data_IF_280772796607
#
_entry.id   IF_280772796607
#
_cell.length_a   1.000
_cell.length_b   1.000
_cell.length_c   1.000
_cell.angle_alpha   90.00
_cell.angle_beta   90.00
_cell.angle_gamma   90.00
#
_symmetry.space_group_name_H-M   'P 1'
#
loop_
_entity.id
_entity.type
_entity.pdbx_description
1 polymer ?
#
# COMPACT_ATOMS: atom_id res chain seq x y z
N UNK A 1 -11.81 -0.48 12.54
CA UNK A 1 -11.25 -1.54 11.33
C UNK A 1 -10.38 -1.20 10.63
N UNK A 2 -9.47 -2.24 10.14
CA UNK A 2 -7.71 -1.61 9.41
C UNK A 2 -8.38 -1.42 8.10
N UNK A 3 -8.15 -0.31 7.02
CA UNK A 3 -8.15 -0.63 5.89
C UNK A 3 -6.54 -0.96 5.00
N UNK A 4 -6.65 -1.27 3.92
CA UNK A 4 -5.51 -2.02 3.39
C UNK A 4 -5.15 -0.36 2.50
N UNK A 5 -3.68 -0.01 2.29
CA UNK A 5 -3.60 1.42 1.30
C UNK A 5 -3.11 0.67 0.06
N UNK A 6 -3.59 -0.25 -0.60
CA UNK A 6 -3.54 -1.08 -2.05
C UNK A 6 -5.08 -1.17 -1.87
N UNK A 7 -5.24 -1.10 -3.36
CA UNK A 7 -6.57 -0.75 -3.57
C UNK A 7 -6.83 -0.97 -4.95
N UNK A 8 -8.33 -0.98 -5.55
CA UNK A 8 -8.50 -1.54 -7.12
C UNK A 8 -10.03 -1.39 -6.89
N UNK A 9 -10.54 -0.44 -8.16
CA UNK A 9 -11.52 0.17 -8.40
C UNK A 9 -11.94 0.35 -9.75
N UNK A 10 -13.14 -0.24 -10.39
CA UNK A 10 -13.56 -0.12 -11.85
C UNK A 10 -15.13 0.11 -11.61
N UNK A 11 -15.40 1.19 -12.60
CA UNK A 11 -16.66 1.85 -13.25
C UNK A 11 -17.00 1.82 -14.23
N UNK A 12 -18.45 1.30 -14.62
CA UNK A 12 -18.62 1.45 -16.32
C UNK A 12 -19.77 2.52 -16.59
N UNK A 13 -20.22 3.47 -17.02
CA UNK A 13 -21.88 3.83 -16.72
C UNK A 13 -22.07 4.36 -18.68
N UNK A 14 -23.19 3.97 -18.93
CA UNK A 14 -23.61 3.71 -20.74
C UNK A 14 -24.22 5.49 -20.49
N UNK A 15 -24.02 5.77 -21.64
CA UNK A 15 -24.87 6.97 -21.49
C UNK A 15 -24.43 7.53 -23.53
N UNK A 16 -25.96 6.90 -23.57
CA UNK A 16 -26.30 6.64 -25.02
C UNK A 16 -25.45 5.80 -26.00
N UNK A 17 -24.62 6.03 -26.78
CA UNK A 17 -23.94 5.04 -27.73
C UNK A 17 -22.50 5.05 -27.33
N UNK A 18 -22.47 5.55 -25.74
CA UNK A 18 -20.95 5.93 -25.09
C UNK A 18 -21.14 4.90 -23.65
N UNK A 19 -19.76 4.36 -23.93
CA UNK A 19 -19.30 3.60 -22.46
C UNK A 19 -18.63 4.60 -21.55
N UNK A 20 -18.86 5.23 -20.48
CA UNK A 20 -17.91 5.66 -19.65
C UNK A 20 -16.69 5.17 -18.72
N UNK A 21 -15.82 4.38 -18.76
CA UNK A 21 -15.12 3.55 -17.92
C UNK A 21 -14.40 4.56 -16.71
N UNK A 22 -14.10 4.31 -15.83
CA UNK A 22 -13.30 4.84 -14.90
C UNK A 22 -12.61 3.56 -13.76
N UNK A 23 -11.14 4.13 -14.21
CA UNK A 23 -10.33 2.79 -12.93
C UNK A 23 -10.00 3.90 -12.12
N UNK A 24 -9.54 3.19 -10.78
CA UNK A 24 -8.85 3.69 -9.69
C UNK A 24 -8.09 2.52 -9.46
N UNK A 25 -6.57 2.82 -9.30
CA UNK A 25 -5.40 2.15 -8.74
C UNK A 25 -5.34 2.78 -7.42
N UNK A 26 -4.50 1.91 -6.36
CA UNK A 26 -3.86 2.80 -5.37
C UNK A 26 -3.13 1.56 -4.66
N UNK A 27 -1.49 2.41 -4.43
CA UNK A 27 -0.42 1.43 -3.74
C UNK A 27 -0.20 2.38 -2.44
N UNK A 28 0.81 2.03 -1.98
CA UNK A 28 1.20 2.47 -0.52
C UNK A 28 2.13 3.60 -0.60
N UNK A 29 1.82 4.88 -0.44
CA UNK A 29 2.90 6.05 -0.15
C UNK A 29 2.12 6.78 1.23
N UNK A 30 3.68 7.74 1.47
CA UNK A 30 3.23 8.39 2.60
C UNK A 30 2.32 9.62 2.70
N UNK A 31 1.76 10.15 1.02
CA UNK A 31 0.95 11.12 1.01
C UNK A 31 0.41 10.76 -0.07
N UNK A 32 -0.58 11.32 -0.31
CA UNK A 32 -1.41 11.44 -1.68
C UNK A 32 -0.61 12.14 -2.65
N UNK A 33 -0.47 10.71 -3.73
CA UNK A 33 -0.01 10.96 -4.98
C UNK A 33 -0.21 10.46 -6.24
N UNK A 34 -1.19 11.55 -7.08
CA UNK A 34 -2.04 11.82 -8.00
C UNK A 34 -1.95 11.85 -8.86
N UNK A 35 -1.92 10.39 -10.27
CA UNK A 35 -1.64 10.62 -11.26
C UNK A 35 -3.25 10.80 -12.41
N UNK A 36 -3.43 11.24 -13.13
CA UNK A 36 -4.52 11.12 -13.91
C UNK A 36 -4.40 11.37 -15.42
N UNK A 37 -4.71 10.07 -15.86
CA UNK A 37 -4.88 10.16 -17.44
C UNK A 37 -6.32 10.20 -17.52
N UNK A 38 -7.22 11.55 -18.82
CA UNK A 38 -8.28 11.86 -18.37
C UNK A 38 -8.84 12.20 -19.84
N UNK A 39 -9.32 11.46 -20.72
CA UNK A 39 -10.06 11.82 -21.75
C UNK A 39 -10.01 13.05 -21.69
N UNK A 40 -10.12 13.35 -23.99
CA UNK A 40 -10.19 14.70 -24.05
C UNK A 40 -10.89 16.03 -23.71
N UNK A 41 -12.32 15.19 -23.67
CA UNK A 41 -13.43 15.64 -23.33
C UNK A 41 -13.90 16.33 -21.96
N UNK A 42 -13.50 15.50 -20.90
CA UNK A 42 -13.44 15.68 -19.38
C UNK A 42 -12.14 16.78 -18.67
N UNK A 43 -10.72 16.99 -19.51
CA UNK A 43 -10.22 17.93 -19.71
C UNK A 43 -10.51 18.97 -18.34
N UNK A 44 -11.72 19.76 -18.98
CA UNK A 44 -11.82 20.82 -18.41
C UNK A 44 -12.53 20.77 -16.63
N UNK A 45 -13.23 19.32 -16.66
CA UNK A 45 -13.46 18.81 -15.51
C UNK A 45 -12.07 18.17 -14.62
N UNK A 46 -10.97 18.41 -15.02
CA UNK A 46 -9.45 17.70 -14.53
C UNK A 46 -9.43 17.79 -12.82
N UNK A 47 -9.74 19.51 -12.57
CA UNK A 47 -9.20 19.69 -10.88
C UNK A 47 -11.05 19.22 -10.03
N UNK A 48 -11.70 19.25 -10.63
CA UNK A 48 -12.92 18.60 -9.71
C UNK A 48 -13.01 16.93 -9.67
N UNK A 49 -12.68 16.74 -10.67
CA UNK A 49 -12.02 14.89 -10.59
C UNK A 49 -10.90 14.72 -9.48
N UNK A 50 -10.28 15.61 -9.30
CA UNK A 50 -9.03 15.79 -8.61
C UNK A 50 -9.01 15.91 -7.33
N UNK A 51 -10.25 16.54 -6.93
CA UNK A 51 -11.14 17.52 -5.72
C UNK A 51 -11.67 15.77 -5.10
N UNK A 52 -12.99 15.20 -6.24
CA UNK A 52 -13.10 14.39 -5.50
C UNK A 52 -12.69 13.20 -4.98
N UNK A 53 -11.83 12.67 -6.20
CA UNK A 53 -10.26 11.76 -5.41
C UNK A 53 -9.73 11.85 -4.29
N UNK A 54 -9.25 13.14 -3.97
CA UNK A 54 -8.58 13.69 -2.59
C UNK A 54 -9.71 13.59 -1.84
N UNK A 55 -10.61 13.89 -1.32
CA UNK A 55 -11.39 13.66 -0.37
C UNK A 55 -12.14 12.40 -0.36
N UNK A 56 -12.38 11.36 -1.38
CA UNK A 56 -12.25 10.49 -0.90
C UNK A 56 -11.13 9.08 0.00
N UNK A 57 -9.40 9.78 -0.61
CA UNK A 57 -8.61 8.55 -0.43
C UNK A 57 -7.58 10.02 0.39
N UNK A 58 -7.41 9.36 1.56
CA UNK A 58 -6.64 10.20 2.23
C UNK A 58 -4.93 9.69 2.15
N UNK A 59 -4.53 8.65 1.83
CA UNK A 59 -3.15 8.79 1.48
C UNK A 59 -2.96 7.54 0.05
N UNK A 60 -1.56 7.65 -0.52
CA UNK A 60 -1.19 6.89 -1.67
C UNK A 60 -0.99 7.54 -2.63
N UNK A 61 -0.12 5.98 -3.54
CA UNK A 61 0.34 6.67 -5.09
C UNK A 61 -1.14 5.82 -5.50
N UNK A 62 -1.51 6.88 -6.70
CA UNK A 62 -3.15 6.86 -7.01
C UNK A 62 -2.71 7.33 -8.45
N UNK A 63 -3.35 5.93 -9.11
CA UNK A 63 -3.52 5.99 -10.86
C UNK A 63 -4.83 6.27 -10.95
N UNK A 64 -5.48 7.05 -11.58
CA UNK A 64 -6.89 7.69 -12.12
C UNK A 64 -7.15 7.69 -13.34
N UNK A 65 -7.63 7.01 -14.39
CA UNK A 65 -7.64 6.90 -15.58
C UNK A 65 -9.93 6.84 -15.82
N UNK A 66 -9.61 7.74 -16.79
CA UNK A 66 -11.39 8.23 -17.17
C UNK A 66 -10.91 7.98 -19.13
N UNK A 67 -12.13 6.86 -19.64
CA UNK A 67 -11.96 7.00 -20.64
C UNK A 67 -13.03 6.38 -21.32
N UNK A 68 -13.72 7.14 -22.99
CA UNK A 68 -14.76 6.57 -23.27
C UNK A 68 -14.63 5.52 -24.37
N UNK A 69 -15.51 4.95 -24.30
CA UNK A 69 -15.66 3.36 -24.99
C UNK A 69 -16.55 4.12 -26.27
N UNK A 70 -16.77 4.02 -27.60
CA UNK A 70 -18.38 4.35 -28.29
C UNK A 70 -18.06 2.59 -29.26
N UNK A 71 -19.42 2.30 -28.88
CA UNK A 71 -20.16 1.02 -30.07
C UNK A 71 -20.10 1.02 -31.17
N UNK A 72 -19.36 2.02 -31.43
CA UNK A 72 -19.49 2.35 -33.28
C UNK A 72 -18.52 1.34 -33.88
N UNK A 73 -19.80 1.18 -35.13
CA UNK A 73 -18.68 0.86 -36.58
C UNK A 73 -18.04 1.81 -37.15
N UNK A 74 -16.57 1.04 -37.29
CA UNK A 74 -15.57 2.27 -37.61
C UNK A 74 -15.84 2.74 -38.95
N UNK A 75 -16.54 3.94 -38.52
CA UNK A 75 -16.63 5.22 -39.39
C UNK A 75 -15.65 5.17 -40.32
N UNK A 76 -15.65 5.18 -41.27
CA UNK A 76 -14.13 5.80 -41.99
C UNK A 76 -13.82 6.95 -41.88
N UNK A 77 -12.68 8.05 -41.29
CA UNK A 77 -12.39 8.92 -41.02
C UNK A 77 -12.76 9.84 -42.28
N UNK A 78 -13.46 11.29 -41.44
CA UNK A 78 -13.91 11.80 -42.51
C UNK A 78 -13.16 12.15 -43.54
N UNK A 79 -13.11 13.12 -44.46
CA UNK A 79 -12.39 13.52 -45.38
C UNK A 79 -12.82 15.21 -45.47
N UNK A 80 -11.74 16.22 -44.71
CA UNK A 80 -12.37 17.70 -44.76
C UNK A 80 -12.50 18.58 -46.02
N UNK A 81 -13.47 18.22 -46.66
CA UNK A 81 -13.44 18.65 -48.29
C UNK A 81 -13.19 20.57 -48.40
N UNK A 82 -13.29 21.35 -47.02
CA UNK A 82 -12.90 22.43 -47.22
C UNK A 82 -11.96 22.57 -47.34
N UNK A 83 -10.97 22.03 -46.79
CA UNK A 83 -9.38 22.13 -46.82
C UNK A 83 -8.89 21.48 -48.14
N UNK A 84 -9.76 20.44 -48.06
CA UNK A 84 -8.60 20.09 -49.59
C UNK A 84 -9.43 21.09 -50.72
N UNK A 85 -10.67 21.61 -51.16
CA UNK A 85 -10.47 22.77 -52.14
C UNK A 85 -9.66 23.88 -51.80
N UNK A 86 -9.03 24.31 -50.60
CA UNK A 86 -8.29 25.27 -50.41
C UNK A 86 -7.03 24.60 -50.93
N UNK A 87 -6.47 23.42 -50.50
CA UNK A 87 -5.20 22.47 -51.21
C UNK A 87 -5.14 22.75 -52.38
N UNK A 88 -6.56 22.74 -53.07
CA UNK A 88 -6.39 22.55 -54.65
C UNK A 88 -5.95 23.45 -55.05
N UNK A 89 -6.54 24.53 -55.12
CA UNK A 89 -6.70 25.63 -55.71
C UNK A 89 -5.24 26.77 -55.33
N UNK A 90 -4.61 26.70 -53.81
CA UNK A 90 -3.32 26.91 -53.66
C UNK A 90 -1.90 26.46 -54.70
N UNK A 91 -2.13 25.08 -54.74
CA UNK A 91 -1.16 24.30 -55.20
C UNK A 91 -1.58 24.67 -57.03
N UNK A 92 -2.65 25.14 -57.72
CA UNK A 92 -3.02 25.14 -58.86
C UNK A 92 -2.54 26.75 -59.18
N UNK A 93 -2.90 27.32 -57.68
CA UNK A 93 -2.10 28.79 -58.48
C UNK A 93 -0.69 28.82 -58.28
N UNK A 94 -0.10 27.96 -57.51
CA UNK A 94 1.71 27.77 -57.66
C UNK A 94 1.89 27.81 -58.62
N UNK A 95 1.12 26.23 -59.42
CA UNK A 95 2.25 25.73 -60.81
C UNK A 95 1.76 26.72 -61.58
N UNK A 96 0.86 27.18 -61.92
CA UNK A 96 0.46 28.28 -62.98
C UNK A 96 1.80 29.55 -62.68
N UNK A 97 1.78 30.05 -61.84
CA UNK A 97 2.53 31.30 -61.39
C UNK A 97 4.03 30.71 -61.70
N UNK A 98 4.63 29.24 -61.30
CA UNK A 98 6.10 29.07 -61.42
C UNK A 98 6.46 28.17 -62.31
N UNK A 99 5.28 27.62 -63.82
CA UNK A 99 5.43 26.94 -64.62
C UNK A 99 5.79 25.35 -64.27
N UNK A 100 5.16 25.30 -62.88
CA UNK A 100 5.60 23.68 -62.41
C UNK A 100 4.62 22.79 -63.31
N UNK A 101 4.30 21.85 -63.91
CA UNK A 101 3.65 20.78 -64.58
C UNK A 101 2.68 19.99 -63.46
N UNK A 102 1.72 20.24 -63.69
CA UNK A 102 -0.05 19.77 -62.94
C UNK A 102 0.22 18.23 -62.62
N UNK A 103 -0.06 17.76 -61.55
CA UNK A 103 0.20 16.04 -61.19
C UNK A 103 -0.83 15.41 -62.39
N UNK A 104 -0.43 14.62 -62.26
CA UNK A 104 -1.87 13.77 -62.79
C UNK A 104 -2.68 12.95 -62.55
N UNK A 105 -2.49 12.67 -60.89
CA UNK A 105 -3.44 12.63 -59.68
C UNK A 105 -3.44 13.45 -59.12
N UNK A 106 -4.33 14.21 -59.12
CA UNK A 106 -4.56 15.31 -57.68
C UNK A 106 -5.08 14.80 -56.82
N UNK A 107 -6.08 13.60 -56.76
CA UNK A 107 -6.68 13.05 -55.79
C UNK A 107 -5.62 12.32 -54.91
N UNK A 108 -5.01 11.79 -55.19
CA UNK A 108 -3.57 11.05 -54.30
C UNK A 108 -3.20 12.02 -53.82
N UNK A 109 -2.96 13.40 -54.60
CA UNK A 109 -1.78 14.41 -54.24
C UNK A 109 -2.13 15.04 -52.89
N UNK A 110 -3.87 15.53 -53.05
CA UNK A 110 -4.54 16.04 -52.06
C UNK A 110 -4.58 15.04 -50.92
N UNK A 111 -5.21 14.09 -51.44
CA UNK A 111 -5.40 13.18 -49.61
C UNK A 111 -3.80 13.13 -48.79
N UNK A 112 -3.03 13.29 -49.11
CA UNK A 112 -1.62 13.26 -48.72
C UNK A 112 -1.38 14.51 -47.91
N UNK A 113 -1.76 15.77 -47.93
CA UNK A 113 -1.85 16.85 -47.58
C UNK A 113 -2.19 16.50 -46.03
N UNK A 114 -1.49 17.42 -45.50
CA UNK A 114 -2.10 17.71 -44.00
C UNK A 114 -3.20 17.85 -43.72
N UNK A 115 -3.33 16.99 -42.34
CA UNK A 115 -5.35 17.77 -41.74
C UNK A 115 -6.40 17.25 -42.73
N UNK A 116 -6.06 16.64 -43.84
CA UNK A 116 -7.20 16.21 -45.02
C UNK A 116 -8.28 15.21 -44.27
N UNK A 117 -7.12 14.25 -43.54
CA UNK A 117 -8.39 13.15 -43.01
C UNK A 117 -7.82 13.15 -40.98
N UNK A 118 -8.74 14.80 -41.27
CA UNK A 118 -8.69 14.70 -39.58
C UNK A 118 -10.32 14.41 -39.02
N UNK A 119 -10.40 14.29 -37.73
CA UNK A 119 -11.76 14.01 -37.57
C UNK A 119 -12.13 16.02 -36.93
N UNK A 120 -12.56 16.51 -37.06
CA UNK A 120 -13.47 17.67 -36.67
C UNK A 120 -14.86 17.76 -35.70
N UNK A 121 -14.45 16.50 -34.76
CA UNK A 121 -15.21 16.80 -34.04
C UNK A 121 -15.07 16.95 -32.72
N UNK A 122 -15.05 18.50 -32.11
CA UNK A 122 -15.17 18.69 -31.07
C UNK A 122 -15.82 18.26 -30.35
N UNK A 123 -16.37 17.13 -29.87
CA UNK A 123 -17.58 16.63 -29.03
C UNK A 123 -17.24 17.67 -28.01
N UNK A 124 -18.39 18.76 -27.59
CA UNK A 124 -18.47 19.33 -26.10
C UNK A 124 -19.46 18.79 -25.04
N UNK A 125 -18.62 18.67 -23.54
CA UNK A 125 -19.35 18.03 -22.98
C UNK A 125 -20.11 18.99 -22.15
N UNK A 126 -21.47 17.94 -22.11
CA UNK A 126 -23.08 18.56 -21.85
C UNK A 126 -22.74 17.94 -20.18
N UNK A 127 -23.96 18.97 -19.74
CA UNK A 127 -23.92 18.25 -18.01
C UNK A 127 -24.57 17.67 -17.63
N UNK A 128 -25.62 16.60 -18.87
CA UNK A 128 -26.03 15.19 -18.68
C UNK A 128 -24.71 14.44 -18.57
N UNK A 129 -23.61 14.39 -19.79
CA UNK A 129 -22.77 13.50 -19.98
C UNK A 129 -21.07 13.60 -18.63
N UNK A 130 -21.46 15.34 -18.02
CA UNK A 130 -20.87 14.93 -16.95
C UNK A 130 -21.45 14.80 -15.37
N UNK A 131 -22.38 14.44 -15.38
CA UNK A 131 -23.01 13.76 -14.10
C UNK A 131 -23.33 12.41 -14.38
N UNK A 132 -23.36 11.98 -15.42
CA UNK A 132 -22.86 10.30 -15.52
C UNK A 132 -21.57 9.88 -15.30
N UNK A 133 -20.77 10.43 -16.27
CA UNK A 133 -19.08 10.75 -15.60
C UNK A 133 -18.79 10.92 -14.45
N UNK A 134 -19.55 11.67 -13.96
CA UNK A 134 -19.19 11.69 -12.25
C UNK A 134 -19.92 10.56 -11.12
N UNK A 135 -21.08 10.54 -11.72
CA UNK A 135 -21.72 9.04 -11.13
C UNK A 135 -20.24 7.89 -11.29
N UNK A 136 -19.52 7.58 -12.61
CA UNK A 136 -18.55 6.55 -12.36
C UNK A 136 -17.66 6.68 -11.90
N UNK A 137 -17.02 8.20 -11.69
CA UNK A 137 -16.15 8.35 -10.69
C UNK A 137 -16.29 8.07 -9.59
N UNK A 138 -17.34 8.59 -9.00
CA UNK A 138 -18.35 8.02 -7.31
C UNK A 138 -18.47 6.67 -7.07
N UNK A 139 -18.79 5.88 -8.03
CA UNK A 139 -19.15 4.03 -8.04
C UNK A 139 -17.41 3.42 -8.22
N UNK A 140 -16.15 3.99 -8.80
CA UNK A 140 -15.17 3.23 -8.82
C UNK A 140 -14.07 3.82 -7.84
N UNK A 141 -14.55 4.79 -6.63
CA UNK A 141 -13.95 5.02 -5.54
C UNK A 141 -14.39 4.28 -4.50
N UNK A 142 -15.70 4.34 -4.19
CA UNK A 142 -16.26 3.27 -3.56
C UNK A 142 -16.29 1.65 -3.87
N UNK A 143 -15.84 1.46 -4.91
CA UNK A 143 -15.25 -0.27 -5.39
C UNK A 143 -13.50 -0.24 -4.88
N UNK A 144 -12.85 0.97 -4.70
CA UNK A 144 -11.81 0.81 -4.61
C UNK A 144 -11.70 0.58 -2.84
N UNK A 145 -12.53 1.89 -2.37
CA UNK A 145 -12.58 1.67 -0.46
C UNK A 145 -13.22 0.39 -0.26
N UNK A 146 -14.21 -0.17 -0.88
CA UNK A 146 -14.77 -1.67 -0.58
C UNK A 146 -13.71 -2.72 -0.63
N UNK A 147 -12.85 -2.60 -1.57
CA UNK A 147 -11.66 -3.72 -1.80
C UNK A 147 -10.55 -3.47 -0.88
N UNK A 148 -10.11 -1.97 -0.25
CA UNK A 148 -9.51 -1.55 0.84
C UNK A 148 -9.95 -2.52 2.00
N UNK A 149 -11.32 -2.21 2.04
CA UNK A 149 -11.58 -2.94 3.66
C UNK A 149 -11.77 -4.46 3.94
N UNK A 150 -12.22 -4.83 2.53
CA UNK A 150 -11.52 -6.43 2.48
C UNK A 150 -10.15 -6.83 2.87
N UNK A 151 -9.46 -6.22 2.18
CA UNK A 151 -8.17 -6.23 2.14
C UNK A 151 -7.66 -6.17 3.90
N UNK A 152 -8.34 -5.08 4.14
CA UNK A 152 -7.99 -4.74 5.17
C UNK A 152 -8.48 -6.05 6.58
N UNK A 153 -9.57 -6.42 6.65
CA UNK A 153 -9.67 -7.42 7.19
C UNK A 153 -9.27 -8.25 7.62
N UNK A 154 -8.73 -9.00 6.17
CA UNK A 154 -7.88 -10.24 6.05
C UNK A 154 -6.30 -9.62 6.33
N UNK A 155 -6.37 -8.76 6.40
CA UNK A 155 -4.65 -7.70 7.16
C UNK A 155 -4.99 -8.31 9.06
N UNK A 156 -6.19 -7.50 9.34
CA UNK A 156 -6.20 -7.73 10.84
C UNK A 156 -6.19 -9.36 11.42
N UNK A 157 -6.79 -9.86 10.33
CA UNK A 157 -6.99 -11.57 11.23
C UNK A 157 -5.60 -12.05 10.62
N UNK A 158 -4.41 -11.79 9.87
CA UNK A 158 -3.22 -12.35 9.98
C UNK A 158 -2.45 -11.61 11.27
N UNK A 159 -2.88 -10.35 11.22
CA UNK A 159 -2.15 -9.67 12.78
C UNK A 159 -2.52 -10.22 14.19
N UNK A 160 -3.85 -10.71 14.02
CA UNK A 160 -4.45 -11.37 15.39
C UNK A 160 -3.92 -13.00 15.73
N UNK A 161 -3.60 -13.50 14.23
CA UNK A 161 -3.15 -15.15 14.52
C UNK A 161 -1.15 -14.80 14.90
N UNK A 162 -0.85 -13.28 14.39
CA UNK A 162 0.75 -13.94 14.92
C UNK A 162 0.72 -12.83 16.52
N UNK A 163 -0.14 -12.36 16.67
CA UNK A 163 -0.23 -11.85 18.16
C UNK A 163 -0.45 -12.70 18.81
N UNK A 164 -1.43 -13.90 18.80
CA UNK A 164 -1.90 -15.20 19.08
C UNK A 164 -0.19 -15.58 19.37
N UNK A 165 0.55 -15.95 18.19
CA UNK A 165 1.51 -17.13 18.25
C UNK A 165 2.37 -16.45 19.39
N UNK A 166 2.65 -14.81 19.55
CA UNK A 166 3.32 -14.31 20.19
C UNK A 166 3.25 -14.33 21.51
N UNK A 167 1.77 -14.39 21.92
CA UNK A 167 1.55 -14.69 23.34
C UNK A 167 1.61 -16.05 24.07
N UNK A 168 1.58 -17.00 22.81
CA UNK A 168 1.44 -18.43 23.22
C UNK A 168 3.30 -18.47 23.47
N UNK A 169 3.69 -17.71 22.88
CA UNK A 169 5.73 -17.82 22.70
C UNK A 169 5.70 -17.51 23.93
N UNK A 170 5.13 -16.37 24.42
CA UNK A 170 5.49 -15.86 25.58
C UNK A 170 5.17 -16.53 26.71
N UNK A 171 4.28 -16.98 26.89
CA UNK A 171 3.79 -18.09 28.24
C UNK A 171 4.84 -19.15 28.29
N UNK A 172 4.83 -19.69 26.74
CA UNK A 172 6.00 -21.06 26.78
C UNK A 172 7.17 -20.61 27.46
N UNK A 173 7.73 -19.30 27.75
CA UNK A 173 9.06 -19.16 28.27
C UNK A 173 9.16 -19.72 29.67
N UNK A 174 7.61 -19.29 30.79
CA UNK A 174 7.71 -19.74 32.46
C UNK A 174 8.33 -21.07 33.05
N UNK A 175 8.27 -22.14 32.10
CA UNK A 175 9.08 -23.32 32.59
C UNK A 175 10.22 -23.22 32.80
N UNK A 176 10.69 -22.65 32.02
CA UNK A 176 12.65 -22.67 31.49
C UNK A 176 12.83 -21.12 32.19
N UNK A 177 12.32 -20.60 32.40
CA UNK A 177 12.59 -19.41 33.69
C UNK A 177 12.72 -19.99 35.02
N UNK A 178 11.67 -20.87 35.58
CA UNK A 178 12.02 -21.09 36.84
C UNK A 178 13.22 -21.82 36.94
N UNK A 179 13.60 -22.97 35.67
CA UNK A 179 14.33 -23.82 36.36
C UNK A 179 15.55 -23.52 35.87
N UNK A 180 16.08 -22.41 35.42
CA UNK A 180 17.05 -21.34 35.23
C UNK A 180 18.04 -20.80 36.33
N UNK A 181 17.18 -20.29 37.22
CA UNK A 181 18.24 -19.86 38.72
C UNK A 181 18.87 -21.31 39.19
N UNK A 182 18.26 -22.75 39.23
CA UNK A 182 18.98 -23.75 39.42
C UNK A 182 19.71 -24.11 39.16
N UNK A 183 19.70 -24.28 37.94
CA UNK A 183 20.99 -24.39 36.36
C UNK A 183 22.22 -23.46 36.57
N UNK A 184 21.83 -22.16 37.18
CA UNK A 184 22.94 -21.11 37.22
C UNK A 184 23.35 -21.60 38.31
N UNK A 185 22.64 -21.90 39.59
CA UNK A 185 23.53 -21.65 41.34
C UNK A 185 24.75 -23.18 40.88
N UNK A 186 23.86 -24.16 40.29
CA UNK A 186 24.37 -25.74 40.20
C UNK A 186 25.85 -25.27 39.53
N UNK A 187 26.21 -24.49 38.47
CA UNK A 187 27.05 -24.34 37.33
C UNK A 187 27.61 -23.34 38.16
N UNK A 188 27.76 -22.33 39.02
CA UNK A 188 28.47 -21.40 39.85
C UNK A 188 29.19 -22.62 41.05
N UNK A 189 28.07 -23.37 41.83
CA UNK A 189 28.97 -24.21 42.90
C UNK A 189 29.63 -25.09 42.04
N UNK A 190 29.96 -26.04 40.95
CA UNK A 190 30.49 -26.72 40.08
C UNK A 190 31.90 -26.25 39.80
N UNK A 191 31.50 -25.02 39.43
CA UNK A 191 33.04 -23.96 39.01
C UNK A 191 33.70 -24.05 40.21
N UNK A 192 33.23 -23.89 41.54
CA UNK A 192 33.54 -23.27 42.51
C UNK A 192 34.23 -24.85 42.75
N UNK A 193 33.86 -25.98 43.16
CA UNK A 193 34.37 -27.15 43.93
C UNK A 193 35.45 -27.52 42.38
N UNK A 194 35.65 -26.79 41.29
CA UNK A 194 36.48 -27.46 40.29
C UNK A 194 38.29 -26.88 40.69
N UNK A 195 37.74 -26.01 41.29
CA UNK A 195 39.04 -24.95 41.81
C UNK A 195 39.54 -25.48 43.21
N UNK A 196 40.83 -26.46 42.82
CA UNK A 196 41.51 -26.78 44.15
C UNK A 196 41.93 -25.97 44.94
N UNK A 197 41.52 -26.42 46.64
CA UNK A 197 41.89 -25.66 47.73
C UNK A 197 41.44 -24.24 47.94
N UNK A 198 40.24 -24.16 47.43
CA UNK A 198 39.35 -22.59 47.54
C UNK A 198 38.13 -23.29 48.49
N UNK A 199 38.28 -22.43 49.58
CA UNK A 199 37.25 -22.14 50.41
C UNK A 199 36.27 -21.17 50.47
N UNK A 200 34.95 -21.36 49.56
CA UNK A 200 34.32 -20.01 49.34
C UNK A 200 33.02 -19.75 50.50
N UNK A 201 32.69 -18.39 50.40
CA UNK A 201 32.00 -17.94 51.53
C UNK A 201 30.11 -17.84 51.32
N UNK A 202 29.93 -19.01 51.74
CA UNK A 202 28.55 -19.04 51.37
C UNK A 202 27.50 -17.78 51.08
N UNK A 203 27.74 -16.84 52.42
CA UNK A 203 27.14 -15.69 51.82
C UNK A 203 27.12 -14.88 51.09
N UNK A 204 28.57 -14.87 50.71
CA UNK A 204 29.07 -14.23 49.17
C UNK A 204 28.46 -15.21 48.30
N UNK A 205 28.92 -16.49 47.73
CA UNK A 205 27.66 -16.73 47.01
C UNK A 205 25.90 -16.87 47.02
N UNK A 206 25.52 -16.41 47.80
CA UNK A 206 24.12 -15.90 47.65
C UNK A 206 23.72 -14.76 47.45
N UNK A 207 24.85 -13.76 47.75
CA UNK A 207 24.95 -12.46 47.21
C UNK A 207 25.00 -12.26 45.82
N UNK A 208 26.19 -13.27 45.42
CA UNK A 208 26.28 -13.07 43.65
C UNK A 208 24.96 -13.69 43.03
N UNK A 209 24.46 -14.88 43.53
CA UNK A 209 22.93 -15.38 43.30
C UNK A 209 22.03 -14.42 43.24
N UNK A 210 22.06 -14.04 44.17
CA UNK A 210 20.65 -12.84 44.14
C UNK A 210 21.23 -11.23 42.87
N UNK A 211 22.54 -11.00 42.69
CA UNK A 211 22.88 -10.26 41.59
C UNK A 211 22.83 -10.74 40.55
N UNK A 212 22.77 -11.90 39.87
CA UNK A 212 22.48 -12.31 38.73
C UNK A 212 20.74 -12.73 38.19
N UNK A 213 19.70 -13.42 39.86
CA UNK A 213 19.11 -13.32 39.18
C UNK A 213 18.20 -11.79 39.02
N UNK A 214 18.17 -11.06 39.98
CA UNK A 214 18.04 -9.38 39.49
C UNK A 214 18.68 -9.32 38.12
N UNK A 215 19.74 -9.60 37.63
CA UNK A 215 19.73 -9.26 36.27
C UNK A 215 19.61 -9.70 34.98
N UNK A 216 19.32 -11.03 35.34
CA UNK A 216 18.60 -11.92 34.51
C UNK A 216 16.96 -11.99 34.54
N UNK A 217 16.19 -11.19 35.52
CA UNK A 217 14.93 -11.16 35.29
C UNK A 217 14.35 -10.35 34.25
N UNK A 218 13.64 -11.31 34.04
CA UNK A 218 12.62 -10.51 32.53
C UNK A 218 10.95 -10.65 32.80
N UNK A 219 10.60 -10.32 34.06
CA UNK A 219 9.47 -10.12 34.38
C UNK A 219 8.36 -8.68 33.99
N UNK A 220 9.67 -7.77 34.12
CA UNK A 220 9.44 -6.35 33.49
C UNK A 220 9.16 -6.38 32.22
N UNK A 221 10.31 -7.44 31.32
CA UNK A 221 9.62 -7.24 29.76
C UNK A 221 8.44 -8.22 29.27
N UNK A 222 8.38 -9.25 30.07
CA UNK A 222 7.01 -9.87 29.49
C UNK A 222 5.67 -9.14 30.27
N UNK A 223 5.52 -8.48 31.01
CA UNK A 223 4.58 -7.78 31.03
C UNK A 223 4.07 -6.40 30.19
N UNK A 224 5.57 -5.93 29.58
CA UNK A 224 5.12 -5.23 28.92
C UNK A 224 5.14 -5.17 27.44
N UNK A 225 5.60 -6.25 27.28
CA UNK A 225 5.44 -7.20 26.05
C UNK A 225 3.67 -7.30 25.87
N UNK A 226 3.25 -7.91 27.30
CA UNK A 226 1.79 -8.57 27.09
C UNK A 226 0.81 -7.17 26.73
N UNK A 227 1.48 -6.43 27.26
CA UNK A 227 0.64 -5.26 27.29
C UNK A 227 0.68 -4.45 26.08
N UNK A 228 1.57 -4.84 24.92
CA UNK A 228 1.75 -3.84 24.23
C UNK A 228 1.53 -5.26 22.65
N UNK A 229 1.11 -6.24 22.79
CA UNK A 229 -0.01 -7.26 22.34
C UNK A 229 -1.10 -6.91 22.85
N UNK A 230 -1.65 -6.56 23.99
CA UNK A 230 -3.24 -5.88 23.67
C UNK A 230 -3.42 -4.87 23.29
N UNK A 231 -2.32 -4.07 23.50
CA UNK A 231 -2.65 -2.15 22.69
C UNK A 231 -2.79 -2.44 21.25
N UNK A 232 -1.67 -3.19 20.41
CA UNK A 232 -2.05 -3.42 19.31
C UNK A 232 -2.94 -4.09 18.69
N UNK A 233 -4.04 -4.66 19.25
CA UNK A 233 -5.03 -5.21 19.38
C UNK A 233 -6.44 -4.50 19.05
N UNK A 234 -6.36 -3.13 20.65
CA UNK A 234 -7.25 -2.49 20.51
C UNK A 234 -6.81 -1.28 19.52
N UNK A 235 -5.37 -0.76 19.11
CA UNK A 235 -5.08 0.23 18.36
C UNK A 235 -5.78 -0.54 16.83
N UNK A 236 -5.93 -1.94 16.50
CA UNK A 236 -6.59 -2.32 15.53
C UNK A 236 -8.15 -1.97 15.11
N UNK A 237 -8.98 -1.56 15.89
CA UNK A 237 -10.36 -1.69 16.15
C UNK A 237 -10.29 0.40 15.90
N UNK A 238 -8.92 1.07 15.99
CA UNK A 238 -9.64 2.36 15.59
C UNK A 238 -9.85 3.02 14.49
N UNK A 239 -10.14 3.79 14.26
CA UNK A 239 -10.64 4.72 13.15
C UNK A 239 -9.57 5.33 12.30
N UNK A 240 -8.63 6.23 12.96
CA UNK A 240 -7.66 7.00 11.65
C UNK A 240 -6.28 6.71 12.56
N UNK A 241 -5.36 6.49 11.19
CA UNK A 241 -4.02 6.67 11.29
C UNK A 241 -3.07 5.41 11.91
N UNK A 242 -3.91 4.36 12.01
CA UNK A 242 -3.85 2.84 12.56
C UNK A 242 -2.19 2.37 11.85
N UNK A 243 -2.22 2.45 10.76
CA UNK A 243 -0.85 2.08 10.65
C UNK A 243 0.44 2.63 11.13
N UNK A 244 0.29 4.40 11.10
CA UNK A 244 1.81 4.65 11.86
C UNK A 244 1.72 4.18 13.31
N UNK A 245 0.61 3.92 14.00
CA UNK A 245 1.07 3.72 15.21
C UNK A 245 1.05 2.32 15.80
N UNK A 246 0.14 1.34 14.98
CA UNK A 246 0.62 0.20 14.89
C UNK A 246 2.60 -0.21 14.82
N UNK A 247 2.80 0.32 13.90
CA UNK A 247 4.58 -0.16 13.57
C UNK A 247 5.29 1.13 14.75
N UNK A 248 4.65 1.55 15.31
CA UNK A 248 5.35 2.06 16.40
C UNK A 248 5.21 0.93 17.98
N UNK A 249 3.91 0.55 17.83
CA UNK A 249 3.64 -0.06 18.65
C UNK A 249 4.58 -1.58 18.29
N UNK A 250 4.72 -2.12 17.23
CA UNK A 250 5.52 -3.06 16.59
C UNK A 250 7.23 -3.00 17.12
N UNK A 251 7.48 -1.51 16.75
CA UNK A 251 8.88 -1.29 17.74
C UNK A 251 8.90 -1.77 19.19
N UNK A 252 8.63 -1.22 19.93
CA UNK A 252 8.34 -1.33 21.22
C UNK A 252 7.97 -2.81 21.64
N UNK A 253 7.27 -3.83 20.98
CA UNK A 253 7.33 -5.05 21.01
C UNK A 253 8.34 -5.86 20.77
N UNK A 254 9.08 -5.22 19.76
CA UNK A 254 10.94 -5.62 19.39
C UNK A 254 11.32 -5.50 20.49
N UNK A 255 11.42 -4.52 21.11
CA UNK A 255 12.47 -3.53 22.18
C UNK A 255 12.66 -5.04 23.46
N UNK A 256 11.06 -5.61 23.75
CA UNK A 256 10.68 -6.07 24.81
C UNK A 256 11.33 -7.31 24.71
N UNK A 257 11.50 -7.94 23.16
CA UNK A 257 11.68 -9.37 22.80
C UNK A 257 13.09 -9.49 22.61
N UNK A 258 14.18 -8.11 22.71
CA UNK A 258 15.35 -8.20 22.42
C UNK A 258 16.15 -8.45 23.51
N UNK A 259 15.33 -7.74 24.80
CA UNK A 259 15.88 -7.85 26.18
C UNK A 259 15.44 -8.86 26.60
N UNK A 260 14.29 -9.60 26.44
CA UNK A 260 14.32 -10.81 26.43
C UNK A 260 15.04 -11.96 26.41
N UNK A 261 15.50 -11.80 25.24
CA UNK A 261 16.65 -12.38 24.34
C UNK A 261 18.23 -12.36 24.89
N UNK A 262 18.42 -11.08 24.93
CA UNK A 262 19.77 -10.60 26.02
C UNK A 262 19.82 -10.98 27.27
N UNK A 263 18.90 -11.26 28.39
CA UNK A 263 18.67 -11.72 29.74
C UNK A 263 18.32 -12.85 29.65
N UNK A 264 18.32 -14.13 28.35
CA UNK A 264 17.51 -15.62 28.36
C UNK A 264 19.01 -16.28 28.16
N UNK A 265 19.41 -16.28 29.31
CA UNK A 265 20.97 -17.28 29.04
C UNK A 265 20.61 -18.65 29.65
N UNK A 266 19.84 -19.34 28.45
CA UNK A 266 18.98 -20.82 28.20
C UNK A 266 18.82 -21.02 26.57
N UNK A 267 19.03 -21.98 25.99
CA UNK A 267 18.79 -21.90 24.64
C UNK A 267 17.42 -22.49 24.30
N UNK A 268 16.78 -23.09 24.96
CA UNK A 268 15.37 -23.08 24.79
C UNK A 268 14.56 -21.65 24.78
N UNK A 269 15.02 -21.28 25.63
CA UNK A 269 14.23 -19.61 25.84
C UNK A 269 14.79 -18.98 24.76
N UNK A 270 16.38 -18.46 23.98
CA UNK A 270 16.79 -18.09 23.03
C UNK A 270 15.96 -18.79 21.74
N UNK A 271 15.96 -20.11 21.51
CA UNK A 271 14.98 -20.72 20.33
C UNK A 271 13.54 -19.99 20.28
N UNK A 272 12.97 -20.11 21.74
CA UNK A 272 11.69 -19.35 21.93
C UNK A 272 11.06 -17.60 21.33
N UNK A 273 12.68 -17.00 21.48
CA UNK A 273 12.72 -15.78 21.07
C UNK A 273 12.84 -15.00 19.86
N UNK A 274 13.70 -16.31 18.88
CA UNK A 274 13.82 -16.20 17.39
C UNK A 274 12.27 -16.33 16.90
N UNK A 275 11.92 -17.55 17.43
CA UNK A 275 10.57 -17.43 17.19
C UNK A 275 9.70 -16.03 17.05
N UNK A 276 9.66 -15.56 18.16
CA UNK A 276 8.45 -14.44 18.63
C UNK A 276 9.15 -13.11 17.43
N UNK A 277 10.93 -13.37 17.50
CA UNK A 277 11.00 -12.42 16.22
C UNK A 277 10.53 -12.41 14.87
N UNK A 278 10.38 -13.53 14.47
CA UNK A 278 10.32 -14.32 13.02
C UNK A 278 8.17 -13.73 12.59
N UNK A 279 7.89 -13.86 13.94
CA UNK A 279 6.42 -13.60 14.16
C UNK A 279 6.26 -12.14 13.67
N UNK A 280 6.92 -11.04 14.80
CA UNK A 280 7.00 -9.92 14.53
C UNK A 280 7.30 -9.46 13.73
N UNK A 281 8.24 -9.60 12.50
CA UNK A 281 9.21 -9.57 11.31
C UNK A 281 7.62 -9.26 10.26
N UNK A 282 7.09 -10.62 10.25
CA UNK A 282 6.19 -10.65 9.79
C UNK A 282 4.87 -9.37 9.55
N UNK A 283 4.51 -9.23 11.25
CA UNK A 283 3.67 -7.94 11.27
C UNK A 283 4.48 -6.79 11.08
N UNK A 284 5.84 -6.57 11.32
CA UNK A 284 5.96 -5.59 10.66
C UNK A 284 6.09 -4.94 9.16
N UNK A 285 6.47 -5.97 8.32
CA UNK A 285 6.27 -5.85 6.65
C UNK A 285 4.90 -5.21 6.71
N UNK A 286 3.70 -6.02 7.21
CA UNK A 286 2.57 -6.26 6.65
C UNK A 286 1.57 -4.77 7.39
N UNK A 287 2.85 -4.54 8.36
CA UNK A 287 2.10 -3.24 8.81
C UNK A 287 2.06 -1.70 8.06
N UNK A 288 3.32 -1.99 7.23
CA UNK A 288 2.96 -0.90 6.26
C UNK A 288 2.12 -0.92 5.16
N UNK A 289 1.18 -1.94 4.86
CA UNK A 289 0.34 -1.94 3.84
C UNK A 289 -0.95 -1.15 5.06
N UNK A 290 -0.42 -1.30 6.42
CA UNK A 290 -2.05 -1.10 7.19
C UNK A 290 -2.67 0.41 6.59
N UNK A 291 -3.64 1.31 6.60
CA UNK A 291 -3.64 2.83 6.07
C UNK A 291 -4.06 3.59 7.57
#
# INVERSE_FOLDING_TARGET
MIQSMTGYGKAVVEFGEKKINVEVKSLNSKTLDLSTRIAPIYREKEMQIRQMVSQALTRGKVDFSIWIEKDTVVDATPVNGPLVANYYKQLKDIAEKNNIPEPQDWFSTLMRMPDVLTRTETETLTDEEWAAATEAVNAALDSLNAFRMQEGAALQKKFNEKIDNITALLESIEPYEKSRVEKIRQRIVDGLKSIPEVEYDKNRLEQELIYYIEKLDISEEKQRLANHLKYFRETMDETQGVGKKLGFIAQEMGREINTTGSKSNNAEMQNIVVKMKDELEQIKEQVLNAL
#
